data_IF_408524891764
#
_entry.id   IF_408524891764
#
_cell.length_a   1.000
_cell.length_b   1.000
_cell.length_c   1.000
_cell.angle_alpha   90.00
_cell.angle_beta   90.00
_cell.angle_gamma   90.00
#
_symmetry.space_group_name_H-M   'P 1'
#
loop_
_entity.id
_entity.type
_entity.pdbx_description
1 polymer ?
#
# COMPACT_ATOMS: atom_id res chain seq x y z
N UNK A 1 -42.51 20.91 -54.62
CA UNK A 1 -42.67 20.92 -53.12
C UNK A 1 -43.56 19.86 -52.34
N UNK A 2 -42.51 19.92 -51.40
CA UNK A 2 -41.48 20.48 -50.44
C UNK A 2 -40.75 18.75 -49.94
N UNK A 3 -39.33 18.38 -50.40
CA UNK A 3 -38.17 17.65 -49.26
C UNK A 3 -38.24 17.97 -47.90
N UNK A 4 -38.66 17.01 -46.98
CA UNK A 4 -37.90 16.68 -45.44
C UNK A 4 -36.63 16.98 -45.80
N UNK A 5 -35.94 17.17 -44.92
CA UNK A 5 -34.68 16.91 -44.99
C UNK A 5 -34.19 15.99 -43.59
N UNK A 6 -33.88 14.39 -43.80
CA UNK A 6 -33.81 13.88 -42.40
C UNK A 6 -32.22 14.28 -41.57
N UNK A 7 -32.33 14.84 -40.26
CA UNK A 7 -31.51 15.25 -40.19
C UNK A 7 -30.51 13.91 -39.08
N UNK A 8 -29.43 13.86 -39.70
CA UNK A 8 -28.13 12.56 -39.60
C UNK A 8 -27.89 13.47 -37.98
N UNK A 9 -28.05 12.36 -37.15
CA UNK A 9 -27.32 12.54 -35.69
C UNK A 9 -27.46 11.20 -35.21
N UNK A 10 -26.40 10.38 -35.55
CA UNK A 10 -25.92 9.09 -34.78
C UNK A 10 -24.87 9.47 -33.34
N UNK A 11 -25.90 10.00 -32.20
CA UNK A 11 -24.90 10.44 -30.93
C UNK A 11 -24.10 9.23 -30.84
N UNK A 12 -22.72 9.58 -30.63
CA UNK A 12 -21.44 8.36 -30.15
C UNK A 12 -21.51 8.33 -28.83
N UNK A 13 -22.31 7.31 -28.52
CA UNK A 13 -22.19 6.63 -26.86
C UNK A 13 -21.25 5.88 -26.55
N UNK A 14 -19.50 5.77 -26.41
CA UNK A 14 -18.84 5.14 -26.17
C UNK A 14 -17.71 6.66 -25.15
N UNK A 15 -18.47 6.78 -23.86
CA UNK A 15 -17.74 7.32 -22.62
C UNK A 15 -17.77 6.75 -21.64
N UNK A 16 -16.58 5.96 -20.89
CA UNK A 16 -16.32 6.00 -19.15
C UNK A 16 -16.58 5.53 -18.78
N UNK A 17 -15.55 4.07 -19.12
CA UNK A 17 -15.47 2.83 -18.14
C UNK A 17 -14.12 3.24 -17.24
N UNK A 18 -13.19 4.27 -17.28
CA UNK A 18 -12.43 4.42 -16.79
C UNK A 18 -12.77 4.74 -15.06
N UNK A 19 -12.91 3.74 -14.50
CA UNK A 19 -13.67 4.58 -13.06
C UNK A 19 -13.61 3.44 -11.97
N UNK A 20 -12.57 2.31 -12.22
CA UNK A 20 -12.45 1.06 -10.95
C UNK A 20 -11.15 1.02 -10.91
N UNK A 21 -10.38 2.14 -11.08
CA UNK A 21 -9.34 2.43 -9.65
C UNK A 21 -9.79 2.06 -8.49
N UNK A 22 -9.59 0.87 -7.76
CA UNK A 22 -9.33 0.79 -6.22
C UNK A 22 -7.85 1.22 -5.98
N UNK A 23 -7.77 2.38 -5.72
CA UNK A 23 -7.04 3.52 -4.76
C UNK A 23 -8.05 4.13 -3.91
N UNK A 24 -9.19 3.29 -3.41
CA UNK A 24 -9.61 3.78 -2.05
C UNK A 24 -9.06 4.43 -1.02
N UNK A 25 -9.25 5.25 -0.15
CA UNK A 25 -8.53 5.52 1.39
C UNK A 25 -8.41 4.24 1.57
N UNK A 26 -6.78 4.02 2.51
CA UNK A 26 -7.49 2.30 3.27
C UNK A 26 -6.33 1.42 2.55
N UNK A 27 -6.35 1.41 1.32
CA UNK A 27 -5.30 0.27 0.60
C UNK A 27 -4.26 1.49 -0.59
N UNK A 28 -3.08 0.55 -0.28
CA UNK A 28 -1.95 1.08 -1.03
C UNK A 28 -1.21 0.10 -1.55
N UNK A 29 -0.33 0.14 -2.69
CA UNK A 29 0.18 -0.77 -3.62
C UNK A 29 1.47 -0.60 -4.63
N UNK A 30 2.45 -0.85 -4.23
CA UNK A 30 3.76 -0.09 -4.68
C UNK A 30 4.58 -1.68 -5.20
N UNK A 31 4.74 -1.23 -6.63
CA UNK A 31 5.70 -2.26 -7.66
C UNK A 31 7.15 -2.17 -7.19
N UNK A 32 7.54 -3.34 -6.71
CA UNK A 32 8.96 -3.24 -7.06
C UNK A 32 9.79 -4.50 -7.88
N UNK A 33 10.94 -4.18 -8.38
CA UNK A 33 11.43 -5.24 -9.34
C UNK A 33 12.10 -6.25 -8.53
N UNK A 34 11.82 -6.66 -7.35
CA UNK A 34 11.91 -7.75 -6.31
C UNK A 34 11.34 -8.60 -6.06
N UNK A 35 11.55 -10.02 -5.63
CA UNK A 35 10.47 -10.93 -5.55
C UNK A 35 9.60 -10.69 -4.14
N UNK A 36 8.67 -11.26 -3.87
CA UNK A 36 7.94 -11.08 -2.67
C UNK A 36 8.87 -10.75 -1.29
N UNK A 37 9.79 -11.61 -1.43
CA UNK A 37 10.23 -11.86 0.15
C UNK A 37 11.29 -11.43 0.71
N UNK A 38 12.34 -11.16 -0.94
CA UNK A 38 13.56 -9.92 -0.88
C UNK A 38 12.93 -8.73 -0.66
N UNK A 39 11.76 -8.28 -1.45
CA UNK A 39 10.98 -6.78 -1.03
C UNK A 39 10.94 -6.79 0.36
N UNK A 40 9.99 -7.78 0.68
CA UNK A 40 9.41 -7.50 2.49
C UNK A 40 10.69 -7.29 3.76
N UNK A 41 11.91 -8.10 2.96
CA UNK A 41 12.96 -8.26 4.04
C UNK A 41 14.03 -6.52 4.31
N UNK A 42 13.49 -6.02 2.59
CA UNK A 42 13.92 -4.60 2.92
C UNK A 42 13.31 -3.35 3.71
N UNK A 43 11.85 -3.70 3.33
CA UNK A 43 10.90 -2.70 3.29
C UNK A 43 11.00 -3.06 5.04
N UNK A 44 11.04 -4.70 6.17
CA UNK A 44 10.98 -4.68 7.64
C UNK A 44 12.45 -3.87 8.00
N UNK A 45 13.75 -4.19 7.15
CA UNK A 45 14.57 -4.03 7.93
C UNK A 45 14.74 -2.21 7.91
N UNK A 46 13.76 -1.37 6.73
CA UNK A 46 14.06 0.36 6.70
C UNK A 46 12.66 0.53 7.90
N UNK A 47 11.61 0.02 8.33
CA UNK A 47 10.28 -0.08 9.21
C UNK A 47 11.19 -0.15 10.54
N UNK A 48 11.65 -0.85 10.68
CA UNK A 48 12.37 -1.31 11.71
C UNK A 48 13.30 -0.08 12.35
N UNK A 49 14.45 0.10 11.37
CA UNK A 49 15.45 1.63 11.35
C UNK A 49 14.31 2.83 11.87
N UNK A 50 13.83 3.48 10.82
CA UNK A 50 12.91 4.34 10.49
C UNK A 50 11.83 4.85 11.13
N UNK A 51 10.90 3.92 11.44
CA UNK A 51 9.90 4.12 12.54
C UNK A 51 9.98 3.46 13.62
N UNK A 52 10.79 1.90 14.52
CA UNK A 52 11.02 1.97 15.67
C UNK A 52 12.11 2.05 16.19
N UNK A 53 13.52 2.07 15.54
CA UNK A 53 14.85 2.39 16.27
C UNK A 53 15.23 3.31 16.55
N UNK A 54 14.69 4.43 15.63
CA UNK A 54 14.77 5.87 15.67
C UNK A 54 14.03 6.85 16.69
N UNK A 55 12.90 5.85 17.23
CA UNK A 55 11.75 6.35 17.69
C UNK A 55 10.87 7.48 17.43
N UNK A 56 10.37 7.29 15.88
CA UNK A 56 9.63 8.45 15.56
C UNK A 56 8.77 8.51 16.00
N UNK A 57 8.23 10.01 16.32
CA UNK A 57 7.17 10.37 16.93
C UNK A 57 5.63 10.07 16.67
N UNK A 58 5.42 9.27 15.38
CA UNK A 58 4.55 8.73 14.57
C UNK A 58 3.69 7.38 15.12
N UNK A 59 5.12 6.28 15.07
CA UNK A 59 5.05 5.26 15.45
C UNK A 59 5.26 5.08 16.85
N UNK A 60 5.76 5.93 17.31
CA UNK A 60 5.72 5.15 18.86
C UNK A 60 4.71 4.81 19.69
N UNK A 61 3.40 5.41 19.80
CA UNK A 61 2.41 4.34 20.32
C UNK A 61 2.36 3.14 19.50
N UNK A 62 3.36 2.55 18.72
CA UNK A 62 3.25 0.97 17.98
C UNK A 62 4.55 0.39 18.01
N UNK A 63 4.10 -0.82 17.49
CA UNK A 63 4.99 -1.94 17.69
C UNK A 63 5.05 -2.45 16.37
N UNK A 64 6.29 -2.83 15.67
CA UNK A 64 6.07 -3.91 14.77
C UNK A 64 6.15 -5.41 15.22
N UNK A 65 5.86 -6.09 13.78
CA UNK A 65 5.40 -7.81 14.19
C UNK A 65 6.06 -8.46 13.15
N UNK A 66 7.21 -9.10 12.75
CA UNK A 66 7.60 -9.43 11.56
C UNK A 66 7.07 -10.97 11.41
N UNK A 67 6.46 -10.91 10.60
CA UNK A 67 5.86 -12.21 9.80
C UNK A 67 6.06 -12.42 8.09
N UNK A 68 7.43 -13.09 8.01
CA UNK A 68 8.02 -12.76 6.74
C UNK A 68 8.33 -14.51 6.50
N UNK A 69 7.93 -15.24 7.48
CA UNK A 69 8.12 -17.07 7.33
C UNK A 69 6.54 -16.98 7.24
N UNK A 70 5.80 -16.74 5.89
CA UNK A 70 4.72 -16.97 5.78
C UNK A 70 4.42 -18.12 4.67
N UNK A 71 4.18 -19.43 5.13
CA UNK A 71 4.15 -20.64 4.46
C UNK A 71 2.68 -20.03 3.54
N UNK A 72 2.30 -19.26 3.57
CA UNK A 72 1.22 -18.92 2.64
C UNK A 72 1.75 -17.98 0.85
N UNK A 73 3.18 -17.78 1.56
CA UNK A 73 4.29 -17.20 -0.24
C UNK A 73 3.58 -15.54 -0.15
N UNK A 74 2.76 -14.97 1.22
CA UNK A 74 3.13 -13.40 1.52
C UNK A 74 3.39 -13.21 2.56
N UNK A 75 5.11 -12.80 2.41
CA UNK A 75 5.68 -12.21 3.89
C UNK A 75 4.44 -10.86 4.08
N UNK A 76 4.74 -10.68 5.53
CA UNK A 76 4.69 -9.25 5.85
C UNK A 76 5.14 -8.81 7.28
N UNK A 77 4.69 -7.74 7.50
CA UNK A 77 5.16 -6.90 8.69
C UNK A 77 3.41 -6.63 9.15
N UNK A 78 3.51 -6.46 10.73
CA UNK A 78 2.60 -6.20 11.35
C UNK A 78 2.87 -4.98 11.79
N UNK A 79 1.84 -3.31 11.72
CA UNK A 79 2.03 -2.52 12.84
C UNK A 79 0.61 -2.76 14.05
N UNK A 80 1.54 -2.86 15.16
CA UNK A 80 0.32 -3.00 16.12
C UNK A 80 0.26 -1.92 17.52
N UNK A 81 -0.68 -1.99 18.28
CA UNK A 81 -0.70 -1.61 19.57
C UNK A 81 0.46 -2.20 20.73
N UNK A 82 1.07 -0.80 20.88
CA UNK A 82 2.64 -0.89 21.71
C UNK A 82 2.17 -1.65 23.25
N UNK A 83 1.18 -1.71 23.62
CA UNK A 83 0.61 -2.08 25.00
C UNK A 83 0.15 -3.21 24.78
N UNK A 84 -0.53 -4.44 23.65
CA UNK A 84 -0.94 -5.09 23.41
C UNK A 84 -0.36 -5.84 21.51
N UNK A 85 0.68 -6.45 22.05
CA UNK A 85 1.42 -6.92 20.69
C UNK A 85 0.89 -7.94 20.47
N UNK A 86 -0.48 -8.98 20.42
CA UNK A 86 -0.87 -9.86 20.28
C UNK A 86 -2.47 -9.26 19.89
N UNK A 87 -2.45 -7.92 20.11
CA UNK A 87 -3.86 -7.50 19.85
C UNK A 87 -3.63 -7.65 18.20
N UNK A 88 -5.20 -6.61 17.75
CA UNK A 88 -5.35 -6.91 16.06
C UNK A 88 -4.51 -5.53 15.62
N UNK A 89 -3.63 -6.06 14.09
CA UNK A 89 -3.15 -5.29 13.83
C UNK A 89 -4.29 -4.22 13.20
N UNK A 90 -3.24 -3.16 13.63
CA UNK A 90 -3.64 -1.72 12.66
C UNK A 90 -3.28 -0.89 11.40
N UNK A 91 -2.29 -1.85 10.95
CA UNK A 91 -1.80 -2.26 9.31
C UNK A 91 -1.10 -2.99 8.91
N UNK A 92 -1.46 -3.76 8.35
CA UNK A 92 -0.70 -4.66 7.48
C UNK A 92 -0.11 -4.22 6.60
N UNK A 93 1.46 -4.54 6.02
CA UNK A 93 2.01 -4.09 4.84
C UNK A 93 2.63 -6.11 4.30
N UNK A 94 2.02 -5.88 3.30
CA UNK A 94 2.63 -7.57 2.79
C UNK A 94 2.81 -7.52 1.25
N UNK A 95 3.47 -8.53 0.69
CA UNK A 95 4.40 -8.35 -0.14
C UNK A 95 3.60 -9.72 -1.03
N UNK A 96 3.21 -9.64 -2.44
CA UNK A 96 2.98 -11.19 -3.54
C UNK A 96 3.37 -10.86 -4.99
N UNK A 97 3.72 -12.02 -5.52
CA UNK A 97 4.19 -11.96 -6.63
C UNK A 97 5.62 -12.00 -7.22
N UNK A 98 5.85 -12.05 -8.69
CA UNK A 98 7.91 -11.68 -8.79
C UNK A 98 7.40 -11.33 -10.49
N UNK A 99 7.66 -10.12 -10.30
CA UNK A 99 7.67 -8.78 -9.82
C UNK A 99 7.14 -8.66 -8.62
N UNK A 100 7.17 -8.34 -7.30
CA UNK A 100 6.47 -7.91 -6.08
C UNK A 100 5.53 -6.56 -6.18
N UNK A 101 4.04 -7.03 -5.75
CA UNK A 101 3.88 -5.60 -5.56
C UNK A 101 3.42 -5.53 -3.38
N UNK A 102 4.08 -4.93 -3.13
CA UNK A 102 3.93 -4.51 -1.76
C UNK A 102 2.64 -4.22 -1.73
N UNK A 103 1.53 -4.44 -0.67
CA UNK A 103 0.40 -3.74 -0.28
C UNK A 103 0.32 -3.46 1.26
N UNK A 104 -0.18 -2.36 1.72
CA UNK A 104 -0.46 -1.72 2.89
C UNK A 104 -2.23 -1.42 3.05
N UNK A 105 -2.50 -1.95 4.09
CA UNK A 105 -3.90 -1.83 4.77
C UNK A 105 -3.93 -1.53 5.65
N UNK A 106 -5.10 -1.19 6.60
CA UNK A 106 -5.79 -0.92 7.73
C UNK A 106 -5.85 0.07 8.39
N UNK A 107 -6.37 0.40 9.74
CA UNK A 107 -7.26 1.29 10.47
C UNK A 107 -5.91 2.46 10.43
N UNK A 108 -4.67 2.36 10.11
CA UNK A 108 -3.55 3.34 10.00
C UNK A 108 -3.66 4.02 8.97
N UNK A 109 -4.13 3.64 7.80
CA UNK A 109 -4.09 3.59 6.69
C UNK A 109 -5.19 4.59 6.18
N UNK A 110 -6.32 5.23 7.09
CA UNK A 110 -7.11 5.75 6.85
C UNK A 110 -6.88 7.06 7.73
N UNK A 111 -5.83 6.87 8.62
CA UNK A 111 -5.49 8.12 9.94
C UNK A 111 -4.38 9.01 8.89
N UNK A 112 -3.85 10.35 9.25
CA UNK A 112 -2.93 11.05 9.14
C UNK A 112 -1.63 10.59 8.78
N UNK A 113 -1.14 9.14 9.86
CA UNK A 113 -0.06 8.59 9.24
C UNK A 113 -0.08 7.36 8.02
N UNK A 114 -1.25 7.43 7.54
CA UNK A 114 -1.18 6.35 6.67
C UNK A 114 -0.78 7.16 5.25
N UNK A 115 -0.39 8.47 5.22
CA UNK A 115 -0.04 9.23 4.32
C UNK A 115 1.64 9.18 4.56
N UNK A 116 2.20 8.69 5.94
CA UNK A 116 3.55 8.77 6.09
C UNK A 116 3.91 7.42 5.64
N UNK A 117 3.17 6.19 6.16
CA UNK A 117 3.07 4.48 6.06
C UNK A 117 3.31 5.01 4.30
N UNK A 118 2.69 5.91 3.13
CA UNK A 118 2.90 5.09 1.71
C UNK A 118 4.01 6.09 1.56
N UNK A 119 4.38 7.17 2.05
CA UNK A 119 5.72 7.98 1.56
C UNK A 119 6.41 7.21 1.48
N UNK A 120 6.89 6.45 2.77
CA UNK A 120 8.24 5.68 3.12
C UNK A 120 8.06 4.52 2.34
N UNK A 121 7.06 3.45 2.30
CA UNK A 121 7.10 1.95 1.42
C UNK A 121 7.38 3.00 -0.33
N UNK A 122 6.62 3.92 -1.09
CA UNK A 122 7.11 4.58 -2.08
C UNK A 122 8.40 4.57 -2.56
N UNK A 123 9.33 5.27 -1.27
CA UNK A 123 10.75 5.09 -1.11
C UNK A 123 11.57 3.96 -0.55
N UNK A 124 11.24 2.88 -0.47
CA UNK A 124 11.63 1.48 0.63
C UNK A 124 11.39 0.73 -0.89
N UNK A 125 10.31 0.71 -1.48
CA UNK A 125 9.63 -0.50 -2.85
C UNK A 125 10.88 0.15 -3.59
N UNK A 126 11.85 1.45 -3.89
CA UNK A 126 12.17 2.19 -4.93
C UNK A 126 13.73 1.47 -4.13
N UNK A 127 14.17 1.44 -3.83
CA UNK A 127 15.51 1.06 -3.69
C UNK A 127 16.52 1.36 -2.43
N UNK A 128 15.42 2.57 -1.86
CA UNK A 128 16.11 3.29 -0.48
C UNK A 128 16.11 2.67 0.54
N UNK A 129 16.70 2.74 1.68
CA UNK A 129 16.49 2.31 2.97
C UNK A 129 16.45 3.78 4.09
N UNK A 130 16.20 4.62 3.75
CA UNK A 130 16.54 5.87 4.44
C UNK A 130 15.42 6.48 5.03
N UNK A 131 15.55 6.76 6.14
CA UNK A 131 14.44 7.41 6.88
C UNK A 131 13.90 8.71 5.71
N UNK A 132 12.48 9.04 6.73
CA UNK A 132 12.13 10.91 6.14
C UNK A 132 12.65 11.60 6.89
#
# INVERSE_FOLDING_TARGET
>A
MKNVPTLALTLSALAGLAGCQSTGPGNSAFKTNKKALPAMEQVALAARECWFRSNDADFRPYRMAPELNSFSGRPRILVVPKRDPNGKPLAVIEAHGDPATVDAYGPLMDQSIGARINSDLKRWTGNSSSCA
#
